data_IF_795368392695
#
_entry.id   IF_795368392695
#
_cell.length_a   1.000
_cell.length_b   1.000
_cell.length_c   1.000
_cell.angle_alpha   90.00
_cell.angle_beta   90.00
_cell.angle_gamma   90.00
#
_symmetry.space_group_name_H-M   'P 1'
#
loop_
_entity.id
_entity.type
_entity.pdbx_description
1 polymer ?
#
# COMPACT_ATOMS: atom_id res chain seq x y z
N UNK A 1 -13.61 25.09 3.62
CA UNK A 1 -12.91 24.77 4.42
C UNK A 1 -12.17 25.50 4.74
N UNK A 2 -11.21 26.40 5.65
CA UNK A 2 -10.58 27.37 5.69
C UNK A 2 -9.17 27.09 5.27
N UNK A 3 -8.88 27.56 4.31
CA UNK A 3 -7.43 26.67 4.13
C UNK A 3 -6.15 27.18 5.00
N UNK A 4 -5.99 25.84 5.72
CA UNK A 4 -4.87 26.27 7.08
C UNK A 4 -3.51 26.36 5.55
N UNK A 5 -2.56 27.70 6.09
CA UNK A 5 -1.16 27.82 5.89
C UNK A 5 -0.10 26.86 7.07
N UNK A 6 -0.28 25.81 6.36
CA UNK A 6 0.93 24.60 7.29
C UNK A 6 2.33 25.46 7.34
N UNK A 7 3.05 25.62 6.53
CA UNK A 7 4.23 26.47 6.04
C UNK A 7 4.56 27.96 7.05
N UNK A 8 3.21 28.51 7.49
CA UNK A 8 3.32 29.73 7.97
C UNK A 8 2.98 29.39 9.51
N UNK A 9 2.19 28.41 10.20
CA UNK A 9 2.13 27.66 11.30
C UNK A 9 3.92 26.68 11.60
N UNK A 10 4.10 26.57 10.57
CA UNK A 10 5.43 25.90 11.16
C UNK A 10 6.85 26.48 11.65
N UNK A 11 7.14 27.70 10.37
CA UNK A 11 7.50 29.06 10.49
C UNK A 11 7.58 29.37 11.60
N UNK A 12 6.59 30.08 12.19
CA UNK A 12 6.33 30.43 12.94
C UNK A 12 6.25 29.59 14.78
N UNK A 13 6.07 28.50 14.44
CA UNK A 13 6.17 27.33 15.57
C UNK A 13 8.20 27.55 15.56
N UNK A 14 8.62 27.12 14.75
CA UNK A 14 10.30 26.96 14.92
C UNK A 14 10.75 27.89 15.12
N UNK A 15 10.17 29.36 14.57
CA UNK A 15 10.83 30.59 14.73
C UNK A 15 10.86 30.62 16.96
N UNK A 16 9.55 30.00 17.32
CA UNK A 16 9.42 29.78 19.16
C UNK A 16 10.56 29.58 19.55
N UNK A 17 10.44 27.55 18.87
CA UNK A 17 11.36 27.08 18.94
C UNK A 17 12.62 27.35 19.37
N UNK A 18 13.23 27.85 18.57
CA UNK A 18 14.83 29.10 18.44
C UNK A 18 15.23 29.55 19.10
N UNK A 19 14.08 30.82 19.61
CA UNK A 19 14.37 31.80 20.38
C UNK A 19 12.80 32.89 20.53
N UNK A 20 12.28 32.17 21.72
CA UNK A 20 10.95 32.80 22.44
C UNK A 20 11.33 33.90 22.29
N UNK A 21 10.87 35.05 21.93
CA UNK A 21 10.84 36.35 22.12
C UNK A 21 9.20 36.83 22.33
N UNK A 22 8.79 37.71 23.21
CA UNK A 22 7.09 38.15 23.27
C UNK A 22 6.77 38.58 21.82
N UNK A 23 7.46 39.04 20.81
CA UNK A 23 6.89 39.15 19.25
C UNK A 23 6.57 37.78 18.27
N UNK A 24 7.22 36.74 18.79
CA UNK A 24 7.57 35.55 18.28
C UNK A 24 6.38 34.71 18.93
N UNK A 25 6.56 34.85 19.91
CA UNK A 25 5.15 34.02 20.81
C UNK A 25 3.69 35.01 20.33
N UNK A 26 3.55 36.47 20.28
CA UNK A 26 2.35 36.84 19.59
C UNK A 26 1.92 36.45 18.21
N UNK A 27 2.91 36.69 17.24
CA UNK A 27 2.63 36.10 16.21
C UNK A 27 2.36 34.67 15.84
N UNK A 28 2.70 33.95 16.73
CA UNK A 28 2.22 32.24 17.10
C UNK A 28 0.69 32.23 17.29
N UNK A 29 0.17 32.95 18.50
CA UNK A 29 -0.86 32.97 18.99
C UNK A 29 -2.06 33.27 17.60
N UNK A 30 -1.66 34.52 16.58
CA UNK A 30 -2.26 35.49 15.90
C UNK A 30 -2.71 34.33 14.93
N UNK A 31 -1.76 33.46 15.11
CA UNK A 31 -1.77 32.13 13.52
C UNK A 31 -2.38 30.57 14.08
N UNK A 32 -2.04 30.42 15.53
CA UNK A 32 -2.86 29.26 15.89
C UNK A 32 -3.99 29.63 16.81
N UNK A 33 -4.79 29.91 16.14
CA UNK A 33 -6.52 30.10 16.72
C UNK A 33 -6.97 28.39 16.73
N UNK A 34 -8.31 29.02 18.20
CA UNK A 34 -8.68 27.59 17.96
C UNK A 34 -9.26 27.13 16.82
N UNK A 35 -10.06 27.80 15.84
CA UNK A 35 -10.08 27.10 14.95
C UNK A 35 -9.02 26.56 13.71
N UNK A 36 -7.81 26.54 13.54
CA UNK A 36 -6.73 26.29 13.06
C UNK A 36 -6.41 24.92 14.09
N UNK A 37 -6.79 24.78 15.34
CA UNK A 37 -6.15 23.73 16.11
C UNK A 37 -7.39 22.82 15.42
N UNK A 38 -8.41 22.91 15.74
CA UNK A 38 -10.08 21.72 15.62
C UNK A 38 -9.67 21.60 13.38
N UNK A 39 -9.95 22.37 13.07
CA UNK A 39 -9.43 22.14 11.53
C UNK A 39 -7.92 21.21 11.47
N UNK A 40 -6.73 21.16 12.20
CA UNK A 40 -5.67 20.30 12.10
C UNK A 40 -6.18 19.01 12.80
N UNK A 41 -6.89 18.84 13.76
CA UNK A 41 -7.45 17.47 14.54
C UNK A 41 -8.46 16.94 13.49
N UNK A 42 -9.20 17.58 13.01
CA UNK A 42 -10.38 17.23 12.35
C UNK A 42 -9.20 16.50 10.96
N UNK A 43 -8.59 16.80 10.13
CA UNK A 43 -7.77 16.52 9.07
C UNK A 43 -6.98 15.38 9.73
N UNK A 44 -6.20 15.37 10.41
CA UNK A 44 -5.43 14.50 11.51
C UNK A 44 -6.23 12.56 11.85
N UNK A 45 -7.34 13.46 11.95
CA UNK A 45 -8.77 12.21 12.55
C UNK A 45 -8.99 11.74 10.75
N UNK A 46 -9.32 12.38 9.58
CA UNK A 46 -9.59 11.70 8.55
C UNK A 46 -8.85 10.90 7.67
N UNK A 47 -7.26 11.69 7.84
CA UNK A 47 -5.61 10.69 7.40
C UNK A 47 -5.57 9.38 8.42
N UNK A 48 -5.91 9.36 9.62
CA UNK A 48 -5.85 8.71 10.15
C UNK A 48 -7.15 7.19 9.76
N UNK A 49 -8.39 7.74 9.44
CA UNK A 49 -10.00 6.67 9.19
C UNK A 49 -9.01 6.22 7.65
N UNK A 50 -8.63 7.33 6.58
CA UNK A 50 -8.21 6.84 5.27
C UNK A 50 -6.98 5.63 5.57
N UNK A 51 -6.01 5.42 6.50
CA UNK A 51 -4.80 5.11 6.83
C UNK A 51 -5.48 3.29 7.08
N UNK A 52 -6.48 3.59 7.85
CA UNK A 52 -7.19 2.76 8.25
C UNK A 52 -7.48 1.35 7.38
N UNK A 53 -8.33 2.44 6.47
CA UNK A 53 -9.32 1.59 5.44
C UNK A 53 -8.42 1.07 4.46
N UNK A 54 -6.85 1.97 4.04
CA UNK A 54 -5.43 1.54 3.10
C UNK A 54 -5.05 0.38 3.34
N UNK A 55 -5.13 0.34 4.88
CA UNK A 55 -4.21 -0.82 5.83
C UNK A 55 -4.92 -2.21 5.71
N UNK A 56 -6.67 -2.08 5.49
CA UNK A 56 -7.49 -3.07 5.19
C UNK A 56 -7.60 -3.52 3.93
N UNK A 57 -7.67 -2.70 3.18
CA UNK A 57 -7.36 -2.85 1.58
C UNK A 57 -5.78 -3.77 1.14
N UNK A 58 -4.95 -3.47 1.62
CA UNK A 58 -3.87 -3.92 1.74
C UNK A 58 -3.65 -5.16 2.07
N UNK A 59 -4.19 -5.62 3.51
CA UNK A 59 -3.85 -6.94 3.75
C UNK A 59 -4.92 -7.53 3.51
N UNK A 60 -6.00 -7.38 2.63
CA UNK A 60 -7.43 -8.00 1.91
C UNK A 60 -6.69 -8.59 0.42
N UNK A 61 -5.76 -7.93 -0.22
CA UNK A 61 -4.92 -8.08 -1.36
C UNK A 61 -3.90 -8.98 -1.07
N UNK A 62 -3.05 -8.70 0.00
CA UNK A 62 -1.74 -9.82 0.48
C UNK A 62 -2.58 -10.99 0.78
N UNK A 63 -3.70 -10.98 1.67
CA UNK A 63 -4.33 -12.63 2.01
C UNK A 63 -4.59 -13.40 0.21
N UNK A 64 -5.20 -12.61 -0.61
CA UNK A 64 -5.20 -12.88 -2.35
C UNK A 64 -4.03 -13.06 -2.90
N UNK A 65 -2.46 -12.83 -2.39
CA UNK A 65 -1.74 -13.05 -3.20
C UNK A 65 -0.93 -14.46 -2.47
N UNK A 66 -0.85 -15.21 -4.06
CA UNK A 66 -0.09 -16.61 -3.62
C UNK A 66 1.14 -17.14 -4.13
N UNK A 67 2.01 -18.04 -3.68
CA UNK A 67 3.05 -18.49 -4.34
C UNK A 67 2.69 -19.66 -5.02
N UNK A 68 3.27 -19.29 -5.89
CA UNK A 68 3.39 -20.74 -7.15
C UNK A 68 3.79 -22.39 -6.15
N UNK A 69 3.00 -22.94 -6.05
CA UNK A 69 3.63 -24.31 -5.64
C UNK A 69 4.49 -24.94 -5.23
N UNK A 70 5.56 -24.78 -4.58
CA UNK A 70 6.93 -25.42 -4.78
C UNK A 70 7.06 -26.92 -4.76
N UNK A 71 6.28 -28.06 -4.90
CA UNK A 71 6.24 -28.74 -5.31
C UNK A 71 6.56 -29.41 -7.21
N UNK A 72 5.65 -28.17 -7.48
CA UNK A 72 6.56 -28.75 -9.10
C UNK A 72 8.03 -28.18 -9.71
N UNK A 73 8.01 -28.59 -10.66
CA UNK A 73 8.97 -27.64 -11.41
C UNK A 73 8.60 -27.30 -12.87
N UNK A 74 8.59 -26.21 -13.16
CA UNK A 74 8.28 -25.10 -14.50
C UNK A 74 9.76 -25.55 -15.17
N UNK A 75 9.17 -26.06 -16.41
CA UNK A 75 9.74 -26.88 -17.57
C UNK A 75 9.88 -25.86 -18.98
N UNK A 76 10.37 -25.32 -19.77
CA UNK A 76 10.00 -24.75 -21.01
C UNK A 76 9.62 -25.84 -21.97
N UNK A 77 8.33 -25.95 -22.31
CA UNK A 77 9.02 -26.96 -23.52
C UNK A 77 8.09 -27.84 -23.46
N UNK A 78 7.01 -28.48 -23.66
CA UNK A 78 6.82 -30.02 -23.88
C UNK A 78 7.54 -31.14 -24.66
N UNK A 79 7.76 -32.03 -24.55
CA UNK A 79 8.16 -33.22 -25.21
C UNK A 79 7.64 -33.87 -26.63
N UNK A 80 6.34 -33.32 -26.63
CA UNK A 80 5.40 -33.73 -27.33
C UNK A 80 5.01 -32.39 -28.53
N UNK A 81 5.10 -31.44 -28.12
CA UNK A 81 4.90 -29.92 -28.74
C UNK A 81 6.15 -28.75 -28.68
N UNK A 82 6.69 -28.77 -29.76
CA UNK A 82 7.76 -27.80 -29.48
C UNK A 82 7.39 -26.20 -29.45
N UNK A 83 5.97 -25.85 -29.43
CA UNK A 83 5.13 -24.48 -29.43
C UNK A 83 5.16 -24.44 -28.16
N UNK A 84 6.27 -23.52 -27.23
CA UNK A 84 5.73 -22.68 -26.62
C UNK A 84 4.89 -22.66 -25.27
N UNK A 85 4.73 -24.12 -24.70
CA UNK A 85 3.84 -23.91 -23.30
C UNK A 85 4.66 -24.18 -22.39
N UNK A 86 4.64 -23.57 -21.27
CA UNK A 86 5.35 -23.99 -20.00
C UNK A 86 4.60 -24.95 -19.31
N UNK A 87 4.87 -26.09 -18.51
CA UNK A 87 4.49 -26.61 -17.78
C UNK A 87 4.29 -26.88 -16.26
N UNK A 88 4.50 -27.19 -15.46
CA UNK A 88 4.43 -27.61 -14.34
C UNK A 88 4.69 -29.20 -13.96
N UNK A 89 5.43 -29.70 -13.74
CA UNK A 89 5.60 -31.51 -13.70
C UNK A 89 5.73 -31.63 -12.12
N UNK A 90 5.08 -32.33 -11.28
CA UNK A 90 5.20 -32.58 -10.17
C UNK A 90 6.30 -33.62 -9.39
N UNK A 91 6.79 -32.91 -8.20
CA UNK A 91 8.37 -33.58 -8.16
C UNK A 91 8.01 -35.17 -7.19
N UNK A 92 6.80 -35.21 -6.56
CA UNK A 92 6.02 -36.71 -6.25
C UNK A 92 5.19 -36.78 -7.24
N UNK A 93 4.85 -38.13 -7.32
CA UNK A 93 3.40 -38.84 -8.18
C UNK A 93 2.29 -37.72 -7.68
N UNK A 94 1.82 -37.18 -8.87
CA UNK A 94 1.07 -36.57 -9.02
C UNK A 94 0.46 -35.88 -10.89
N UNK A 95 -0.53 -35.20 -11.20
CA UNK A 95 -0.73 -35.04 -12.21
C UNK A 95 0.15 -33.76 -12.71
N UNK A 96 0.17 -33.78 -14.51
CA UNK A 96 0.85 -32.25 -15.36
C UNK A 96 -0.07 -31.44 -15.10
N UNK A 97 0.34 -30.26 -15.09
CA UNK A 97 -0.40 -28.97 -15.21
C UNK A 97 0.15 -27.93 -16.09
N UNK A 98 -0.73 -27.22 -16.79
CA UNK A 98 -0.11 -26.05 -17.55
C UNK A 98 -0.07 -24.75 -16.38
N UNK A 99 0.91 -24.68 -16.66
CA UNK A 99 1.25 -22.88 -16.40
C UNK A 99 0.12 -22.09 -16.68
N UNK A 100 -0.62 -21.95 -17.86
CA UNK A 100 -1.42 -20.77 -18.34
C UNK A 100 -2.66 -21.39 -17.77
N UNK A 101 -3.02 -22.60 -17.56
CA UNK A 101 -4.52 -22.59 -17.27
C UNK A 101 -4.32 -22.65 -15.73
N UNK A 102 -2.91 -22.77 -15.21
CA UNK A 102 -3.48 -22.40 -13.41
C UNK A 102 -3.21 -20.59 -13.44
N UNK A 103 -2.58 -19.84 -14.00
CA UNK A 103 -2.51 -18.37 -14.15
C UNK A 103 -4.08 -18.28 -14.45
N UNK A 104 -4.53 -18.25 -15.46
CA UNK A 104 -6.08 -18.15 -15.92
C UNK A 104 -6.95 -18.73 -14.65
N UNK A 105 -6.88 -20.06 -13.87
CA UNK A 105 -7.93 -20.13 -12.73
C UNK A 105 -7.65 -19.34 -11.76
N UNK A 106 -6.23 -18.70 -11.28
CA UNK A 106 -5.86 -17.38 -10.69
C UNK A 106 -6.68 -16.20 -10.55
N UNK A 107 -6.36 -16.05 -12.35
CA UNK A 107 -7.03 -14.80 -12.28
C UNK A 107 -8.46 -14.80 -12.22
N UNK A 108 -8.99 -15.88 -12.87
CA UNK A 108 -10.59 -15.71 -12.58
C UNK A 108 -11.18 -15.78 -11.52
N UNK A 109 -10.05 -16.52 -10.47
CA UNK A 109 -10.56 -15.85 -8.69
C UNK A 109 -10.14 -14.82 -7.57
N UNK A 110 -9.35 -13.93 -8.90
CA UNK A 110 -8.66 -12.90 -8.33
C UNK A 110 -8.17 -12.80 -7.28
N UNK A 111 -7.02 -13.64 -7.69
CA UNK A 111 -5.67 -14.55 -6.93
C UNK A 111 -4.80 -13.85 -7.77
N UNK A 112 -3.78 -13.22 -7.37
CA UNK A 112 -2.36 -12.54 -8.01
C UNK A 112 -1.38 -13.42 -7.00
N UNK A 113 -0.60 -13.97 -8.00
CA UNK A 113 0.62 -14.61 -8.17
C UNK A 113 1.66 -13.53 -7.40
N UNK A 114 2.67 -14.06 -6.44
CA UNK A 114 3.97 -13.10 -6.24
C UNK A 114 4.89 -12.60 -6.73
N UNK A 115 4.80 -10.98 -7.06
CA UNK A 115 5.42 -10.88 -8.53
C UNK A 115 5.25 -10.63 -9.77
N UNK A 116 3.85 -11.11 -9.51
CA UNK A 116 3.20 -10.55 -11.07
C UNK A 116 3.29 -8.71 -11.59
#
# INVERSE_FOLDING_TARGET
>A
MTQINYQALREAAVAIETVATPQKLQAFRMKVTPSVVLALLDEIKRLEDTNIDAMCRIAELEAREVQLPTRYDLRYGHPINADERQVMIPKENGSWLYLIDLEHALRVADIRIKGE
#
